data_IF_894373049749
#
_entry.id   IF_894373049749
#
_cell.length_a   1.000
_cell.length_b   1.000
_cell.length_c   1.000
_cell.angle_alpha   90.00
_cell.angle_beta   90.00
_cell.angle_gamma   90.00
#
_symmetry.space_group_name_H-M   'P 1'
#
loop_
_entity.id
_entity.type
_entity.pdbx_description
1 polymer ?
#
# COMPACT_ATOMS: atom_id res chain seq x y z
N UNK A 1 -2.19 8.65 -4.99
CA UNK A 1 -2.19 9.79 -5.28
C UNK A 1 -2.03 10.73 -4.40
N UNK A 2 -3.04 11.04 -3.63
CA UNK A 2 -2.95 12.29 -2.54
C UNK A 2 -1.53 11.94 -1.86
N UNK A 3 -1.21 11.38 -1.69
CA UNK A 3 0.34 11.38 -0.45
C UNK A 3 1.32 10.84 -1.38
N UNK A 4 1.30 11.26 -2.67
CA UNK A 4 2.87 11.51 -3.08
C UNK A 4 2.72 13.25 -3.53
N UNK A 5 4.15 13.43 -3.60
CA UNK A 5 4.55 14.90 -4.07
C UNK A 5 5.38 14.67 -5.23
N UNK A 6 5.57 16.02 -5.88
CA UNK A 6 6.07 15.97 -6.90
C UNK A 6 7.88 15.95 -6.51
N UNK A 7 8.29 15.40 -7.19
CA UNK A 7 9.86 15.02 -6.89
C UNK A 7 9.69 13.64 -6.36
N UNK A 8 8.97 12.99 -5.72
CA UNK A 8 9.30 12.05 -4.67
C UNK A 8 9.95 10.76 -5.90
N UNK A 9 10.78 9.96 -5.39
CA UNK A 9 11.28 8.87 -5.63
C UNK A 9 10.47 7.95 -4.75
N UNK A 10 9.87 6.87 -6.21
CA UNK A 10 8.70 6.06 -5.26
C UNK A 10 8.88 4.63 -5.77
N UNK A 11 9.31 3.46 -4.69
CA UNK A 11 9.42 2.63 -5.12
C UNK A 11 8.10 1.89 -4.87
N UNK A 12 7.81 0.89 -5.87
CA UNK A 12 6.29 -0.16 -5.96
C UNK A 12 6.83 -1.58 -5.58
N UNK A 13 6.45 -1.99 -4.88
CA UNK A 13 6.28 -3.53 -4.23
C UNK A 13 5.00 -4.30 -5.31
N UNK A 14 5.61 -5.92 -5.35
CA UNK A 14 4.60 -6.76 -6.15
C UNK A 14 3.25 -6.40 -5.35
N UNK A 15 2.18 -6.93 -6.21
CA UNK A 15 0.58 -6.60 -5.49
C UNK A 15 -0.12 -5.35 -6.21
N UNK A 16 -1.06 -5.05 -5.13
CA UNK A 16 -1.70 -3.93 -5.57
C UNK A 16 -1.35 -2.62 -5.52
N UNK A 17 -0.39 -2.17 -4.85
CA UNK A 17 0.31 -1.00 -5.32
C UNK A 17 1.23 -1.03 -6.50
N UNK A 18 1.24 -2.23 -7.21
CA UNK A 18 2.29 -1.75 -8.67
C UNK A 18 1.01 -1.65 -9.68
N UNK A 19 -0.48 -1.50 -9.41
CA UNK A 19 -1.06 -0.65 -9.86
C UNK A 19 -1.33 1.23 -9.86
N UNK A 20 -0.22 0.87 -9.16
CA UNK A 20 -0.05 2.87 -9.06
C UNK A 20 0.36 3.52 -10.30
N UNK A 21 1.47 3.28 -11.30
CA UNK A 21 1.21 3.70 -12.19
C UNK A 21 0.55 3.90 -13.60
N UNK A 22 -0.27 2.88 -13.75
CA UNK A 22 -1.36 3.25 -13.88
C UNK A 22 -2.37 3.67 -14.31
N UNK A 23 -2.59 4.06 -12.42
CA UNK A 23 -3.60 5.20 -11.95
C UNK A 23 -2.92 6.80 -12.68
N UNK A 24 -1.73 6.65 -11.96
CA UNK A 24 -0.85 7.85 -12.91
C UNK A 24 -0.97 8.29 -13.98
N UNK A 25 -0.66 7.06 -15.24
CA UNK A 25 -0.81 7.13 -16.49
C UNK A 25 -2.39 7.56 -16.75
N UNK A 26 -3.21 6.95 -16.53
CA UNK A 26 -4.69 7.18 -16.37
C UNK A 26 -5.02 9.35 -16.56
N UNK A 27 -4.56 9.48 -15.16
CA UNK A 27 -4.47 11.10 -14.68
C UNK A 27 -3.73 12.04 -15.24
N UNK A 28 -2.88 11.42 -16.53
CA UNK A 28 -2.29 12.55 -16.62
C UNK A 28 -0.83 12.76 -16.26
N UNK A 29 -0.48 12.18 -15.08
CA UNK A 29 0.41 12.60 -14.27
C UNK A 29 1.89 12.00 -14.64
N UNK A 30 2.09 11.70 -15.32
CA UNK A 30 3.51 10.98 -15.80
C UNK A 30 4.46 12.44 -15.81
N UNK A 31 5.47 11.99 -14.98
CA UNK A 31 6.71 13.12 -14.97
C UNK A 31 7.06 14.15 -13.55
N UNK A 32 5.63 13.76 -12.52
CA UNK A 32 6.20 14.74 -11.51
C UNK A 32 6.63 13.62 -10.54
N UNK A 33 6.69 12.47 -10.50
CA UNK A 33 7.47 11.60 -9.82
C UNK A 33 8.31 10.22 -10.60
N UNK A 34 9.68 10.32 -9.47
CA UNK A 34 10.54 9.31 -10.51
C UNK A 34 10.15 7.87 -9.81
N UNK A 35 9.80 6.92 -10.78
CA UNK A 35 9.47 5.83 -10.12
C UNK A 35 10.64 4.65 -9.93
N UNK A 36 10.49 3.90 -8.92
CA UNK A 36 11.91 3.19 -8.66
C UNK A 36 11.54 1.68 -8.66
N UNK A 37 12.11 0.58 -8.77
CA UNK A 37 11.95 -0.80 -8.72
C UNK A 37 13.47 -1.09 -8.18
N UNK A 38 13.33 -2.57 -7.15
CA UNK A 38 14.83 -2.96 -6.86
C UNK A 38 15.46 -3.35 -7.75
N UNK A 39 14.88 -4.09 -8.79
CA UNK A 39 15.45 -4.42 -9.89
C UNK A 39 16.62 -3.60 -10.42
N UNK A 40 16.89 -2.05 -10.34
CA UNK A 40 17.65 -1.66 -10.99
C UNK A 40 16.89 -0.28 -11.56
N UNK A 41 15.42 -0.13 -12.27
CA UNK A 41 15.05 0.99 -13.02
C UNK A 41 14.80 1.91 -11.99
N UNK A 42 14.98 2.89 -12.25
CA UNK A 42 14.95 4.36 -11.46
C UNK A 42 14.54 5.81 -13.00
N UNK A 43 13.66 6.15 -12.15
CA UNK A 43 12.91 7.34 -13.35
C UNK A 43 12.05 6.19 -14.46
N UNK A 44 11.21 7.45 -15.07
CA UNK A 44 10.31 5.96 -15.84
C UNK A 44 9.34 5.93 -15.47
N UNK A 45 8.83 4.42 -16.01
CA UNK A 45 7.95 4.01 -16.09
C UNK A 45 7.72 2.42 -15.38
N UNK A 46 7.47 1.98 -14.19
CA UNK A 46 7.32 0.45 -13.82
C UNK A 46 6.70 0.11 -15.14
N UNK A 47 7.02 -1.36 -15.30
CA UNK A 47 6.32 -2.36 -16.25
C UNK A 47 5.01 -2.22 -15.73
N UNK A 48 3.92 -2.48 -16.16
CA UNK A 48 2.28 -2.65 -15.74
C UNK A 48 1.97 -3.91 -16.05
N UNK A 49 2.39 -4.80 -15.01
CA UNK A 49 2.40 -6.47 -15.62
C UNK A 49 1.44 -7.47 -14.51
N UNK A 50 0.78 -7.84 -14.78
CA UNK A 50 -0.07 -8.89 -14.00
C UNK A 50 1.23 -9.92 -13.17
N UNK A 51 0.96 -10.16 -12.10
CA UNK A 51 2.41 -11.12 -11.38
C UNK A 51 2.09 -12.55 -11.78
N UNK A 52 0.97 -12.81 -12.53
CA UNK A 52 1.08 -13.77 -13.64
C UNK A 52 1.75 -13.66 -14.88
N UNK A 53 2.17 -12.71 -15.29
CA UNK A 53 2.65 -12.90 -16.87
C UNK A 53 4.61 -12.38 -16.31
N UNK A 54 4.73 -13.38 -16.02
CA UNK A 54 6.43 -13.40 -15.32
C UNK A 54 7.21 -13.13 -16.33
N UNK A 55 7.20 -12.52 -17.26
CA UNK A 55 8.35 -11.82 -18.27
C UNK A 55 8.46 -9.80 -18.06
N UNK A 56 7.67 -9.49 -17.13
CA UNK A 56 7.52 -8.18 -16.90
C UNK A 56 7.93 -7.80 -15.64
N UNK A 57 8.20 -8.41 -14.92
CA UNK A 57 8.66 -8.03 -13.00
C UNK A 57 10.42 -7.77 -13.23
N UNK A 58 9.89 -6.18 -12.87
CA UNK A 58 11.16 -5.35 -12.34
C UNK A 58 11.56 -4.51 -14.02
N UNK A 59 10.85 -4.58 -15.26
CA UNK A 59 11.08 -3.96 -16.77
C UNK A 59 10.32 -2.31 -16.11
N UNK A 60 11.46 -1.52 -16.96
CA UNK A 60 10.75 -0.40 -16.63
C UNK A 60 10.57 -0.02 -18.45
N UNK A 61 10.06 1.24 -18.55
CA UNK A 61 9.92 1.87 -19.48
C UNK A 61 10.46 3.49 -19.46
N UNK A 62 11.31 3.96 -20.12
CA UNK A 62 11.91 5.52 -20.80
C UNK A 62 12.86 5.36 -18.93
N UNK A 63 13.06 4.62 -18.54
CA UNK A 63 13.91 5.05 -17.15
C UNK A 63 15.36 5.60 -17.64
N UNK A 64 15.20 6.62 -16.98
CA UNK A 64 16.18 7.73 -16.68
C UNK A 64 17.63 6.97 -16.59
N UNK A 65 17.68 5.88 -15.66
CA UNK A 65 18.79 4.99 -15.42
C UNK A 65 18.77 3.39 -15.18
N UNK A 66 19.60 2.78 -15.21
CA UNK A 66 19.41 1.13 -15.13
C UNK A 66 20.61 1.09 -13.94
N UNK A 67 20.22 0.68 -12.42
CA UNK A 67 21.37 0.46 -11.80
C UNK A 67 21.24 -0.85 -11.75
N UNK A 68 22.94 -1.51 -11.16
CA UNK A 68 22.44 -2.78 -10.41
C UNK A 68 21.75 -2.98 -8.95
N UNK A 69 21.08 -3.74 -8.90
CA UNK A 69 20.17 -4.06 -7.27
C UNK A 69 21.03 -3.28 -6.10
N UNK A 70 22.72 -4.15 -5.84
CA UNK A 70 23.33 -3.63 -4.87
C UNK A 70 23.40 -1.92 -5.17
N UNK A 71 23.64 -1.33 -6.15
CA UNK A 71 23.26 0.28 -6.12
C UNK A 71 22.09 1.00 -5.84
N UNK A 72 20.72 0.42 -6.25
CA UNK A 72 20.04 0.73 -5.73
C UNK A 72 19.33 0.69 -4.51
N UNK A 73 19.89 -0.53 -3.78
CA UNK A 73 19.80 -0.38 -2.54
C UNK A 73 21.10 0.48 -1.64
N UNK A 74 22.09 1.11 -2.24
CA UNK A 74 22.72 2.09 -1.38
C UNK A 74 22.35 3.42 -1.89
N UNK A 75 21.78 3.39 -2.81
CA UNK A 75 20.86 4.49 -2.62
C UNK A 75 19.80 4.91 -1.70
N UNK A 76 18.83 3.75 -1.67
CA UNK A 76 17.82 3.77 -0.81
C UNK A 76 18.42 4.07 1.04
N UNK A 77 19.62 3.77 1.04
CA UNK A 77 20.69 3.27 1.92
C UNK A 77 21.10 4.92 2.46
N UNK A 78 21.25 5.94 0.85
CA UNK A 78 21.83 6.97 1.26
C UNK A 78 20.57 7.91 1.03
N UNK A 79 19.27 7.37 1.78
CA UNK A 79 18.39 8.54 1.80
C UNK A 79 17.76 8.91 0.44
N UNK A 80 17.58 8.39 -0.67
CA UNK A 80 17.27 8.37 -1.63
C UNK A 80 15.36 8.60 -2.40
N UNK A 81 15.08 7.30 -1.38
CA UNK A 81 13.61 7.03 -1.09
C UNK A 81 13.01 7.63 -0.63
N UNK A 82 11.84 8.04 -1.33
CA UNK A 82 11.27 9.25 -0.44
C UNK A 82 9.34 8.42 0.01
N UNK A 83 8.95 7.18 -0.88
CA UNK A 83 8.16 6.55 -0.62
C UNK A 83 7.90 5.22 -1.13
N UNK A 84 7.77 4.51 -0.21
CA UNK A 84 7.37 3.11 -0.41
C UNK A 84 5.86 2.56 -0.38
N UNK A 85 5.26 1.84 -1.52
CA UNK A 85 4.47 1.84 -1.88
C UNK A 85 4.28 0.01 -1.84
N UNK A 86 3.95 -1.02 -0.55
CA UNK A 86 4.44 -2.20 -0.21
C UNK A 86 2.92 -2.85 -0.23
N UNK A 87 2.96 -3.82 -0.23
CA UNK A 87 1.91 -5.03 0.28
C UNK A 87 1.85 -5.64 1.26
N UNK A 88 0.95 -6.40 2.04
CA UNK A 88 1.26 -6.59 3.26
C UNK A 88 0.10 -7.79 3.42
N UNK A 89 0.59 -8.98 4.11
CA UNK A 89 -0.14 -10.23 4.43
C UNK A 89 -0.92 -10.20 5.79
N UNK A 90 -0.10 -9.87 6.97
CA UNK A 90 -0.92 -9.27 8.12
C UNK A 90 -0.16 -8.27 9.11
N UNK A 91 -1.37 -7.36 9.86
CA UNK A 91 -1.06 -6.09 10.58
C UNK A 91 -1.08 -6.56 11.80
N UNK A 92 -0.37 -6.04 12.79
CA UNK A 92 -0.62 -5.97 13.82
C UNK A 92 -0.94 -4.56 14.67
N UNK A 93 -1.49 -4.00 15.68
CA UNK A 93 -1.97 -3.23 16.46
C UNK A 93 -1.05 -1.59 16.50
N UNK A 94 0.07 -2.30 16.76
CA UNK A 94 1.27 -1.38 16.61
C UNK A 94 1.83 -0.89 15.51
N UNK A 95 1.22 -1.75 14.46
CA UNK A 95 1.66 -1.24 12.87
C UNK A 95 2.53 -2.03 12.68
N UNK A 96 2.68 -2.98 13.36
CA UNK A 96 4.03 -4.20 12.42
C UNK A 96 3.51 -4.77 11.75
N UNK A 97 4.06 -5.15 10.70
CA UNK A 97 3.34 -5.71 9.37
C UNK A 97 4.50 -6.87 8.97
N UNK A 98 3.52 -8.37 8.72
CA UNK A 98 4.35 -9.40 8.06
C UNK A 98 4.04 -9.21 6.54
N UNK A 99 4.76 -10.21 5.89
CA UNK A 99 5.09 -10.26 4.19
C UNK A 99 5.52 -11.66 4.22
N UNK A 100 6.38 -12.48 5.13
CA UNK A 100 7.58 -13.73 4.78
C UNK A 100 6.97 -14.43 5.26
N UNK A 101 6.39 -14.40 6.51
CA UNK A 101 5.76 -16.10 6.87
C UNK A 101 4.21 -16.03 6.95
N UNK A 102 3.22 -17.24 6.53
CA UNK A 102 1.73 -16.71 6.02
C UNK A 102 1.42 -18.06 6.57
N UNK A 103 0.41 -18.59 7.30
CA UNK A 103 0.49 -19.98 8.10
C UNK A 103 1.26 -21.57 7.88
N UNK A 104 2.41 -21.02 8.32
CA UNK A 104 3.64 -21.86 8.41
C UNK A 104 4.30 -21.81 7.04
N UNK A 105 3.64 -21.28 5.82
CA UNK A 105 4.94 -21.06 4.77
C UNK A 105 5.38 -20.04 4.46
N UNK A 106 6.78 -20.56 4.53
CA UNK A 106 7.70 -19.22 4.50
C UNK A 106 8.14 -18.29 3.18
N UNK A 107 7.92 -17.48 2.57
CA UNK A 107 7.83 -17.19 1.78
C UNK A 107 9.37 -16.11 1.62
N UNK A 108 9.39 -15.70 2.64
CA UNK A 108 10.93 -14.50 2.47
C UNK A 108 10.22 -13.27 1.96
N UNK A 109 10.78 -12.16 2.78
CA UNK A 109 10.43 -10.85 2.22
C UNK A 109 10.99 -10.37 1.44
N UNK A 110 12.12 -10.96 0.79
CA UNK A 110 12.91 -9.79 -0.11
C UNK A 110 13.62 -8.95 0.47
N UNK A 111 13.52 -7.79 -0.94
CA UNK A 111 13.25 -6.16 -0.69
C UNK A 111 12.56 -5.43 0.51
N UNK A 112 11.89 -6.14 0.72
CA UNK A 112 10.54 -5.23 1.58
C UNK A 112 11.01 -5.04 2.71
N UNK A 113 11.84 -5.42 3.92
CA UNK A 113 12.23 -4.86 4.65
C UNK A 113 13.54 -3.56 5.02
N UNK A 114 14.84 -3.67 4.03
CA UNK A 114 14.92 -2.46 3.49
C UNK A 114 14.36 -1.81 3.20
N UNK A 115 13.59 -1.76 2.09
CA UNK A 115 12.58 -0.48 1.42
C UNK A 115 11.58 -0.21 2.25
N UNK A 116 10.80 -0.63 3.21
CA UNK A 116 9.62 0.05 4.37
C UNK A 116 10.70 0.90 5.39
N UNK A 117 12.01 0.39 5.58
CA UNK A 117 12.45 0.84 6.74
C UNK A 117 13.33 2.08 6.28
N UNK A 118 13.93 1.99 5.33
CA UNK A 118 14.09 3.37 5.00
C UNK A 118 13.51 4.43 4.21
N UNK A 119 12.38 4.28 3.49
CA UNK A 119 11.75 4.92 2.95
C UNK A 119 10.86 6.42 4.05
N UNK A 120 10.69 7.61 3.69
CA UNK A 120 10.16 8.55 4.27
C UNK A 120 8.72 8.23 4.91
N UNK A 121 7.69 8.03 3.81
CA UNK A 121 6.67 7.75 4.13
C UNK A 121 6.44 6.10 3.18
N UNK A 122 5.67 5.20 3.83
CA UNK A 122 5.19 3.61 3.62
C UNK A 122 3.77 3.85 3.38
N UNK A 123 3.53 3.37 1.93
CA UNK A 123 2.03 3.35 2.05
C UNK A 123 1.87 1.27 1.93
N UNK A 124 1.28 0.82 2.81
CA UNK A 124 0.77 -0.58 3.13
C UNK A 124 -0.68 -0.67 2.11
N UNK A 125 -0.17 -0.89 0.70
CA UNK A 125 -1.77 -1.27 0.25
C UNK A 125 -2.41 -2.56 -0.01
N UNK A 126 -3.38 -3.01 0.30
CA UNK A 126 -4.30 -4.29 0.27
C UNK A 126 -5.60 -4.41 0.43
N UNK A 127 -6.09 -5.61 0.12
CA UNK A 127 -7.61 -5.87 0.97
C UNK A 127 -7.69 -5.98 2.42
N UNK A 128 -8.92 -5.29 3.14
CA UNK A 128 -8.97 -5.39 4.50
C UNK A 128 -9.03 -6.85 5.15
N UNK A 129 -9.76 -7.43 3.92
CA UNK A 129 -9.48 -9.42 4.40
C UNK A 129 -8.95 -10.22 3.50
N UNK A 130 -8.46 -11.48 3.50
CA UNK A 130 -8.21 -12.03 2.69
C UNK A 130 -9.23 -13.69 2.07
N UNK A 131 -8.35 -14.04 0.97
CA UNK A 131 -9.15 -15.84 1.08
C UNK A 131 -10.66 -15.30 0.03
N UNK A 132 -11.07 -15.24 -0.99
CA UNK A 132 -12.36 -15.28 -2.19
C UNK A 132 -13.14 -13.83 -1.32
N UNK A 133 -12.51 -12.67 -1.08
CA UNK A 133 -13.51 -11.53 -0.76
C UNK A 133 -13.92 -11.02 -2.05
N UNK A 134 -14.96 -10.80 -2.12
CA UNK A 134 -15.90 -10.46 -3.30
C UNK A 134 -16.76 -9.17 -3.25
N UNK A 135 -16.26 -7.84 -3.10
CA UNK A 135 -16.26 -6.43 -3.70
C UNK A 135 -16.40 -6.25 -4.83
N UNK A 136 -17.60 -5.08 -4.91
CA UNK A 136 -17.44 -4.65 -6.11
C UNK A 136 -18.33 -3.28 -6.09
N UNK A 137 -17.68 -2.22 -6.64
CA UNK A 137 -17.95 -0.89 -7.22
C UNK A 137 -19.22 -0.70 -7.14
N UNK A 138 -19.81 0.15 -6.30
CA UNK A 138 -21.41 0.57 -6.90
C UNK A 138 -21.32 2.29 -7.05
N UNK A 139 -21.78 2.07 -8.79
CA UNK A 139 -21.47 3.56 -9.01
C UNK A 139 -22.68 4.48 -8.71
N UNK A 140 -23.58 3.85 -8.34
CA UNK A 140 -25.13 4.92 -8.16
C UNK A 140 -24.80 5.74 -7.44
N UNK A 141 -25.23 6.67 -7.28
CA UNK A 141 -25.69 8.28 -5.98
C UNK A 141 -25.95 7.72 -4.71
N UNK A 142 -25.41 7.40 -3.84
CA UNK A 142 -24.14 7.62 -3.47
C UNK A 142 -22.94 6.58 -3.67
N UNK A 143 -21.79 6.84 -4.67
CA UNK A 143 -20.99 6.21 -5.11
C UNK A 143 -20.39 5.07 -3.69
N UNK A 144 -19.93 3.95 -4.10
CA UNK A 144 -19.38 3.19 -2.91
C UNK A 144 -18.81 1.67 -3.38
N UNK A 145 -19.02 1.03 -2.07
CA UNK A 145 -18.24 -0.22 -2.27
C UNK A 145 -19.86 -1.20 -1.57
N UNK A 146 -20.15 -2.26 -2.80
CA UNK A 146 -21.07 -3.54 -1.54
C UNK A 146 -19.94 -5.12 -1.84
N UNK A 147 -19.49 -4.44 -0.32
CA UNK A 147 -19.05 -5.85 -0.05
C UNK A 147 -20.45 -7.50 0.12
N UNK A 148 -20.31 -7.59 -1.04
CA UNK A 148 -20.72 -9.47 -1.30
C UNK A 148 -20.29 -10.42 -0.07
N UNK A 149 -19.02 -10.08 -0.06
CA UNK A 149 -18.72 -11.56 0.84
C UNK A 149 -17.35 -11.19 1.35
N UNK A 150 -17.32 -10.84 2.71
CA UNK A 150 -15.32 -10.72 3.15
C UNK A 150 -14.50 -12.28 3.27
N UNK A 151 -13.42 -11.36 2.77
CA UNK A 151 -11.92 -12.92 2.70
C UNK A 151 -12.57 -13.84 4.24
N UNK A 152 -12.23 -14.61 4.34
CA UNK A 152 -12.03 -16.15 4.98
C UNK A 152 -11.00 -15.72 6.46
N UNK A 153 -10.48 -14.62 6.03
CA UNK A 153 -9.00 -14.21 6.84
C UNK A 153 -8.99 -12.69 7.01
N UNK A 154 -9.11 -12.74 8.41
CA UNK A 154 -8.75 -11.51 8.43
C UNK A 154 -7.24 -11.16 8.94
N UNK A 155 -6.53 -10.08 8.37
CA UNK A 155 -5.19 -9.63 8.22
C UNK A 155 -4.84 -8.71 9.25
N UNK A 156 -5.67 -7.89 10.22
CA UNK A 156 -5.86 -7.14 10.90
C UNK A 156 -5.97 -8.28 12.53
N UNK A 157 -4.53 -8.39 12.79
CA UNK A 157 -4.76 -9.44 14.11
C UNK A 157 -3.69 -8.83 15.11
N UNK A 158 -4.45 -9.59 16.41
CA UNK A 158 -3.93 -9.10 17.48
C UNK A 158 -2.04 -10.02 17.44
N UNK A 159 -2.19 -10.77 16.69
CA UNK A 159 -0.72 -11.69 16.39
C UNK A 159 -0.23 -12.20 15.38
N UNK A 160 0.33 -11.80 14.91
CA UNK A 160 1.11 -11.72 13.27
C UNK A 160 2.14 -13.02 13.68
N UNK A 161 2.40 -13.86 12.36
CA UNK A 161 3.54 -14.86 11.94
C UNK A 161 4.89 -14.15 12.53
N UNK A 162 5.16 -13.37 11.92
CA UNK A 162 6.85 -12.70 11.76
C UNK A 162 6.44 -11.52 11.56
N UNK A 163 7.99 -10.62 12.01
CA UNK A 163 7.98 -9.35 12.14
C UNK A 163 8.95 -8.33 11.16
N UNK A 164 8.59 -8.11 9.51
CA UNK A 164 9.23 -7.65 8.51
C UNK A 164 9.18 -6.22 8.53
N UNK A 165 8.24 -5.56 9.23
CA UNK A 165 8.14 -4.16 9.35
C UNK A 165 7.90 -4.01 11.33
N UNK A 166 8.43 -3.31 11.39
CA UNK A 166 8.11 -3.26 12.90
C UNK A 166 7.45 -1.32 13.66
N UNK A 167 6.24 -1.36 13.64
CA UNK A 167 5.55 -0.29 13.89
C UNK A 167 6.29 1.42 14.90
N UNK A 168 6.38 0.64 15.62
CA UNK A 168 7.25 1.23 17.09
C UNK A 168 8.90 1.90 16.44
N UNK A 169 9.32 1.09 15.49
CA UNK A 169 10.62 1.62 15.45
C UNK A 169 10.38 2.80 13.87
N UNK A 170 9.72 2.67 13.16
CA UNK A 170 8.66 3.40 12.02
C UNK A 170 8.24 5.12 13.04
N UNK A 171 7.66 5.13 13.91
CA UNK A 171 7.39 5.92 14.88
C UNK A 171 8.39 7.10 15.71
N UNK A 172 9.59 5.53 15.61
CA UNK A 172 10.76 6.57 16.26
C UNK A 172 11.66 7.25 15.46
N UNK A 173 11.61 6.72 14.11
CA UNK A 173 12.56 7.50 13.22
C UNK A 173 11.82 8.42 12.65
N UNK A 174 10.57 8.69 12.89
CA UNK A 174 9.19 9.95 12.06
C UNK A 174 9.11 9.44 10.74
N UNK A 175 8.91 8.01 10.45
CA UNK A 175 7.95 7.66 9.35
C UNK A 175 6.78 8.20 9.23
N UNK A 176 6.32 8.57 8.21
CA UNK A 176 4.30 8.52 7.92
C UNK A 176 4.55 6.71 7.61
N UNK A 177 3.36 6.49 8.28
CA UNK A 177 2.95 5.11 7.56
C UNK A 177 1.45 4.77 7.52
N UNK A 178 0.81 4.83 6.41
CA UNK A 178 -0.78 4.44 5.87
C UNK A 178 -0.69 2.95 5.86
N UNK A 179 -1.74 2.22 6.05
CA UNK A 179 -2.88 1.13 5.82
C UNK A 179 -4.17 1.55 4.63
N UNK A 180 -3.43 1.16 3.47
CA UNK A 180 -5.16 1.53 3.09
C UNK A 180 -5.63 0.44 2.12
N UNK A 181 -6.76 0.26 2.39
CA UNK A 181 -7.72 -0.83 1.90
C UNK A 181 -8.89 -0.37 1.47
N UNK A 182 -8.96 -1.05 0.18
CA UNK A 182 -10.79 -0.46 -0.46
C UNK A 182 -11.49 -0.17 0.12
N UNK A 183 -11.80 -0.28 1.80
CA UNK A 183 -12.59 0.46 2.41
C UNK A 183 -12.25 1.11 3.75
N UNK A 184 -11.25 1.18 4.57
CA UNK A 184 -10.59 1.68 4.92
C UNK A 184 -9.09 1.97 5.12
N UNK A 185 -8.84 3.48 5.55
CA UNK A 185 -7.21 3.74 5.56
C UNK A 185 -6.97 3.80 7.03
N UNK A 186 -6.08 3.25 7.61
CA UNK A 186 -5.16 3.54 8.87
C UNK A 186 -4.28 4.31 8.91
N UNK A 187 -3.74 5.38 9.56
CA UNK A 187 -2.64 5.66 10.02
C UNK A 187 -1.90 5.10 11.31
N UNK A 188 -0.52 4.76 11.11
CA UNK A 188 0.16 4.78 12.31
C UNK A 188 0.39 5.88 13.46
N UNK A 189 0.13 5.76 14.69
CA UNK A 189 0.56 6.83 15.65
C UNK A 189 1.45 6.35 16.62
N UNK A 190 1.68 7.24 17.48
CA UNK A 190 2.22 6.38 19.37
C UNK A 190 1.06 5.85 19.77
N UNK A 191 0.04 5.87 20.06
CA UNK A 191 -1.12 4.88 20.46
C UNK A 191 -1.47 4.04 19.28
N UNK A 192 -0.48 3.42 18.09
CA UNK A 192 -1.22 2.51 17.43
C UNK A 192 -1.56 2.82 16.70
N UNK A 193 -2.82 1.90 15.57
CA UNK A 193 -3.40 2.27 14.36
C UNK A 193 -4.57 3.58 14.69
N UNK A 194 -4.93 4.25 13.81
CA UNK A 194 -6.20 5.67 13.90
C UNK A 194 -6.35 5.33 12.34
N UNK A 195 -7.99 5.06 12.27
CA UNK A 195 -8.68 5.29 11.50
C UNK A 195 -9.26 6.14 10.72
N UNK A 196 -8.41 6.92 9.90
CA UNK A 196 -8.42 8.20 9.03
C UNK A 196 -9.68 8.10 7.86
N UNK A 197 -9.26 7.44 7.59
CA UNK A 197 -10.65 7.36 6.16
C UNK A 197 -11.40 6.23 6.06
N UNK A 198 -12.74 5.80 5.63
CA UNK A 198 -13.50 5.19 5.41
C UNK A 198 -14.35 4.99 4.20
N UNK A 199 -14.98 3.76 3.46
CA UNK A 199 -15.99 4.09 2.00
C UNK A 199 -17.11 5.00 2.50
N UNK A 200 -17.59 5.65 1.59
CA UNK A 200 -19.13 6.04 1.75
C UNK A 200 -20.07 4.95 2.11
N UNK A 201 -19.94 4.05 1.67
CA UNK A 201 -21.18 2.95 2.03
C UNK A 201 -20.54 1.93 3.04
N UNK A 202 -19.44 2.08 4.13
CA UNK A 202 -19.42 1.11 4.84
C UNK A 202 -19.60 2.28 6.20
N UNK A 203 -19.85 1.32 7.52
CA UNK A 203 -19.74 1.58 8.50
C UNK A 203 -18.52 1.67 9.34
N UNK A 204 -18.53 2.19 10.17
CA UNK A 204 -17.19 2.09 11.57
C UNK A 204 -17.55 0.49 11.94
N UNK A 205 -18.18 0.17 12.28
CA UNK A 205 -18.66 -1.66 12.88
C UNK A 205 -18.26 -2.00 12.06
N UNK A 206 -18.47 -2.21 10.61
CA UNK A 206 -17.98 -3.04 9.56
C UNK A 206 -16.62 -3.48 9.72
N UNK A 207 -16.02 -1.95 9.56
CA UNK A 207 -14.36 -2.04 10.04
C UNK A 207 -14.25 -2.93 11.09
N UNK A 208 -14.68 -2.59 12.37
CA UNK A 208 -14.40 -3.11 13.56
C UNK A 208 -14.34 -4.68 13.67
N UNK A 209 -15.59 -5.22 13.00
CA UNK A 209 -15.80 -6.48 12.70
C UNK A 209 -14.65 -7.35 12.00
N UNK A 210 -13.82 -6.84 11.19
CA UNK A 210 -12.99 -7.25 10.39
C UNK A 210 -11.49 -6.95 10.86
N UNK A 211 -11.04 -6.26 11.94
CA UNK A 211 -10.24 -6.16 13.00
C UNK A 211 -9.73 -7.03 14.21
N UNK A 212 -9.17 -7.91 14.72
CA UNK A 212 -9.01 -8.18 15.72
C UNK A 212 -8.56 -7.63 17.00
N UNK A 213 -8.07 -6.17 16.88
CA UNK A 213 -7.65 -5.27 18.09
C UNK A 213 -8.39 -4.16 18.21
N UNK A 214 -8.48 -3.08 19.06
CA UNK A 214 -8.94 -2.19 19.20
C UNK A 214 -8.37 -0.89 18.63
N UNK A 215 -8.89 0.17 17.90
CA UNK A 215 -8.05 0.96 17.08
C UNK A 215 -8.86 2.31 17.66
N UNK A 216 -7.81 3.38 17.39
CA UNK A 216 -8.37 5.07 17.32
C UNK A 216 -9.26 5.35 15.95
N UNK A 217 -10.42 5.83 16.27
CA UNK A 217 -11.04 6.37 15.47
C UNK A 217 -10.70 8.06 15.45
N UNK A 218 -10.23 8.61 14.47
CA UNK A 218 -9.66 10.11 14.29
C UNK A 218 -10.96 10.85 14.12
N UNK A 219 -11.05 11.84 14.95
CA UNK A 219 -11.92 13.16 14.99
C UNK A 219 -12.28 13.70 13.84
N UNK A 220 -11.18 13.72 12.87
CA UNK A 220 -11.20 13.84 11.20
C UNK A 220 -11.30 13.31 10.40
N UNK A 221 -12.19 11.87 11.29
CA UNK A 221 -12.88 10.94 9.94
C UNK A 221 -13.29 11.37 8.47
N UNK A 222 -12.93 11.10 7.60
CA UNK A 222 -13.47 11.64 6.43
C UNK A 222 -13.73 10.20 5.56
N UNK A 223 -14.84 10.73 5.08
CA UNK A 223 -15.37 9.71 3.43
C UNK A 223 -14.41 9.53 2.40
N UNK A 224 -14.09 8.53 2.14
CA UNK A 224 -13.05 8.59 0.99
C UNK A 224 -14.27 9.03 -0.04
N UNK A 225 -13.20 9.55 -1.32
CA UNK A 225 -13.79 10.32 -2.15
C UNK A 225 -14.56 9.44 -3.33
N UNK A 226 -15.78 9.91 -3.32
CA UNK A 226 -16.63 8.92 -4.16
C UNK A 226 -16.32 8.69 -5.61
N UNK A 227 -15.45 9.80 -6.26
CA UNK A 227 -15.05 9.27 -7.46
C UNK A 227 -14.39 8.04 -7.58
N UNK A 228 -13.28 7.43 -6.59
CA UNK A 228 -12.87 6.32 -6.52
C UNK A 228 -13.95 5.67 -6.63
N UNK A 229 -14.79 5.27 -6.31
CA UNK A 229 -16.15 4.12 -6.45
C UNK A 229 -16.94 4.54 -7.71
N UNK A 230 -16.52 5.44 -8.97
CA UNK A 230 -17.09 5.07 -10.43
C UNK A 230 -16.02 4.38 -11.06
N UNK A 231 -16.92 3.53 -12.26
CA UNK A 231 -16.70 3.34 -13.50
C UNK A 231 -15.74 4.29 -14.17
N UNK A 232 -16.46 5.29 -14.69
CA UNK A 232 -15.59 6.34 -15.23
C UNK A 232 -14.32 6.60 -15.11
N UNK A 233 -13.52 6.59 -16.09
CA UNK A 233 -12.04 7.30 -15.80
C UNK A 233 -12.05 8.50 -15.30
N UNK A 234 -10.91 9.14 -14.40
CA UNK A 234 -11.23 10.23 -14.24
C UNK A 234 -10.33 11.43 -15.48
N UNK A 235 -11.11 12.22 -15.83
CA UNK A 235 -11.30 13.54 -16.38
C UNK A 235 -9.47 14.00 -15.50
N UNK A 236 -8.86 14.43 -16.53
CA UNK A 236 -7.60 15.40 -16.05
C UNK A 236 -7.95 16.43 -15.20
#
# INVERSE_FOLDING_TARGET
MRSLTPGDVVNLGVGMASGIPAVVQEQGLQGPFHFSTEHGGLGGMPAIGSPKKTGAFGAHYNADCILDSVEVFDFYHGGGLNVAGLGFAQVRGDGSVNVGEFQGNLRGPGGFVDISHLARKVLFCGELTAGKSETHVKPDTPAGLRIVRDGRHKKFLNRIDQVNFHGPSAIAKGQTVLYITERAVFRLTAAGLELIEIAPSVDIDAVKSAVEFEFTVSQRLCRMDEALFRDEPRQP
#
